data_IF_593028469642
#
_entry.id   IF_593028469642
#
_cell.length_a   1.000
_cell.length_b   1.000
_cell.length_c   1.000
_cell.angle_alpha   90.00
_cell.angle_beta   90.00
_cell.angle_gamma   90.00
#
_symmetry.space_group_name_H-M   'P 1'
#
loop_
_entity.id
_entity.type
_entity.pdbx_description
1 polymer ?
#
# COMPACT_ATOMS: atom_id res chain seq x y z
N UNK A 1 10.38 -12.26 -6.49
CA UNK A 1 10.22 -11.83 -4.94
C UNK A 1 8.87 -11.21 -4.57
N UNK A 2 8.46 -12.42 -3.68
CA UNK A 2 7.36 -12.17 -3.18
C UNK A 2 7.23 -11.35 -2.00
N UNK A 3 6.20 -10.56 -2.67
CA UNK A 3 5.68 -9.31 -1.42
C UNK A 3 5.91 -9.61 -0.14
N UNK A 4 6.84 -9.23 0.44
CA UNK A 4 6.76 -9.55 2.29
C UNK A 4 5.43 -9.12 2.51
N UNK A 5 4.50 -10.27 2.56
CA UNK A 5 3.69 -9.52 3.35
C UNK A 5 3.61 -9.47 4.84
N UNK A 6 3.65 -8.40 5.27
CA UNK A 6 3.95 -7.79 6.49
C UNK A 6 3.21 -9.17 7.76
N UNK A 7 2.95 -10.00 8.16
CA UNK A 7 2.14 -10.63 8.71
C UNK A 7 2.14 -10.26 10.07
N UNK A 8 0.97 -9.77 10.56
CA UNK A 8 0.00 -9.39 11.99
C UNK A 8 -0.87 -10.29 12.30
N UNK A 9 -0.43 -10.44 13.49
CA UNK A 9 -0.92 -11.49 14.54
C UNK A 9 -2.53 -11.24 14.45
N UNK A 10 -3.83 -12.54 14.43
CA UNK A 10 -4.98 -11.68 14.14
C UNK A 10 -5.65 -12.69 15.18
N UNK A 11 -6.54 -11.72 16.65
CA UNK A 11 -7.29 -12.25 17.28
C UNK A 11 -7.87 -13.66 16.86
N UNK A 12 -8.06 -14.87 17.89
CA UNK A 12 -8.07 -16.06 17.22
C UNK A 12 -9.24 -16.72 18.49
N UNK A 13 -9.42 -15.90 19.60
CA UNK A 13 -9.61 -16.61 21.05
C UNK A 13 -9.53 -15.40 22.13
N UNK A 14 -10.56 -15.71 23.10
CA UNK A 14 -10.79 -14.76 24.37
C UNK A 14 -9.36 -14.87 24.95
N UNK A 15 -9.21 -13.86 26.19
CA UNK A 15 -7.82 -14.15 26.31
C UNK A 15 -8.51 -14.36 27.79
N UNK A 16 -7.50 -15.80 28.30
CA UNK A 16 -8.74 -16.19 29.95
C UNK A 16 -7.56 -15.77 30.76
N UNK A 17 -6.16 -15.09 30.73
CA UNK A 17 -5.07 -14.55 31.71
C UNK A 17 -5.93 -13.36 32.46
N UNK A 18 -6.12 -12.68 31.71
CA UNK A 18 -7.12 -11.46 32.19
C UNK A 18 -8.74 -11.04 32.30
N UNK A 19 -8.82 -11.70 33.34
CA UNK A 19 -9.99 -11.92 33.70
C UNK A 19 -10.78 -10.74 34.96
N UNK A 20 -12.03 -10.52 34.79
CA UNK A 20 -12.71 -9.72 35.70
C UNK A 20 -12.93 -9.84 37.08
N UNK A 21 -12.22 -10.99 37.74
CA UNK A 21 -12.46 -11.30 38.97
C UNK A 21 -13.52 -11.96 39.42
N UNK A 22 -13.96 -12.87 38.32
CA UNK A 22 -14.91 -13.56 38.91
C UNK A 22 -16.27 -13.05 38.26
N UNK A 23 -16.47 -12.33 37.57
CA UNK A 23 -18.02 -12.18 37.00
C UNK A 23 -18.21 -12.09 35.45
N UNK A 24 -16.96 -12.78 35.20
CA UNK A 24 -17.19 -14.06 33.78
C UNK A 24 -16.54 -15.18 34.05
N UNK A 25 -16.98 -16.27 33.04
CA UNK A 25 -15.92 -17.22 32.95
C UNK A 25 -16.00 -17.56 31.60
N UNK A 26 -14.72 -17.36 31.03
CA UNK A 26 -14.54 -18.09 29.71
C UNK A 26 -14.40 -19.57 29.53
N UNK A 27 -15.44 -20.32 28.60
CA UNK A 27 -15.05 -21.72 28.17
C UNK A 27 -14.19 -22.18 27.56
N UNK A 28 -13.81 -23.65 27.75
CA UNK A 28 -12.78 -24.04 27.53
C UNK A 28 -12.20 -23.95 26.14
N UNK A 29 -13.38 -23.89 24.71
CA UNK A 29 -12.93 -23.28 23.24
C UNK A 29 -12.71 -22.00 23.60
N UNK A 30 -12.64 -21.24 24.61
CA UNK A 30 -12.49 -19.86 24.24
C UNK A 30 -12.85 -18.97 23.33
N UNK A 31 -13.75 -19.26 23.06
CA UNK A 31 -14.56 -18.74 22.09
C UNK A 31 -16.34 -18.27 22.93
N UNK A 32 -16.38 -18.82 23.88
CA UNK A 32 -18.13 -18.65 24.59
C UNK A 32 -17.71 -18.35 26.32
N UNK A 33 -18.66 -16.68 26.41
CA UNK A 33 -18.35 -16.40 27.47
C UNK A 33 -19.51 -16.40 28.67
N UNK A 34 -20.08 -16.78 29.86
CA UNK A 34 -21.10 -16.71 30.79
C UNK A 34 -21.07 -16.20 32.00
N UNK A 35 -22.07 -15.34 32.50
CA UNK A 35 -21.89 -14.20 33.49
C UNK A 35 -22.23 -15.39 34.74
N UNK A 36 -21.27 -15.59 35.54
CA UNK A 36 -21.38 -17.20 36.85
C UNK A 36 -22.27 -16.51 37.83
N UNK A 37 -22.50 -15.13 38.06
CA UNK A 37 -22.51 -14.47 39.35
C UNK A 37 -24.30 -14.45 39.44
N UNK A 38 -24.68 -14.40 40.40
CA UNK A 38 -25.84 -14.12 41.37
C UNK A 38 -26.05 -12.45 41.56
N UNK A 39 -24.70 -11.62 41.72
CA UNK A 39 -24.65 -10.63 41.55
C UNK A 39 -24.85 -9.41 41.44
N UNK A 40 -25.23 -8.14 41.67
CA UNK A 40 -26.57 -7.31 41.25
C UNK A 40 -25.71 -6.15 41.04
N UNK A 41 -24.79 -5.93 41.43
CA UNK A 41 -24.08 -3.94 41.56
C UNK A 41 -23.40 -3.53 40.08
N UNK A 42 -23.74 -2.17 39.93
CA UNK A 42 -23.30 -1.62 39.10
C UNK A 42 -22.40 -2.38 38.41
N UNK A 43 -21.30 -2.29 39.14
CA UNK A 43 -20.03 -2.57 38.85
C UNK A 43 -19.89 -3.76 38.76
N UNK A 44 -20.48 -4.99 38.54
CA UNK A 44 -20.25 -6.70 38.28
C UNK A 44 -20.00 -6.77 36.74
N UNK A 45 -19.09 -6.04 35.83
CA UNK A 45 -19.16 -6.39 34.86
C UNK A 45 -18.15 -7.33 34.65
N UNK A 46 -18.44 -8.24 33.43
CA UNK A 46 -17.72 -9.17 33.04
C UNK A 46 -16.67 -8.96 31.57
N UNK A 47 -16.12 -8.11 31.38
CA UNK A 47 -15.34 -7.97 30.26
C UNK A 47 -14.38 -8.99 30.35
N UNK A 48 -14.00 -9.41 28.67
CA UNK A 48 -13.32 -9.94 28.08
C UNK A 48 -12.35 -9.65 27.01
N UNK A 49 -10.88 -9.17 26.56
CA UNK A 49 -10.60 -9.13 25.56
C UNK A 49 -10.16 -10.43 24.44
N UNK A 50 -10.29 -9.72 23.27
CA UNK A 50 -9.41 -11.20 22.94
C UNK A 50 -8.15 -11.31 22.85
N UNK A 51 -7.32 -12.13 22.26
CA UNK A 51 -5.58 -12.50 23.09
C UNK A 51 -4.68 -11.89 22.43
N UNK A 52 -4.93 -10.68 21.20
CA UNK A 52 -4.36 -10.03 20.69
C UNK A 52 -5.45 -8.97 20.27
N UNK A 53 -4.72 -7.47 19.49
CA UNK A 53 -5.25 -6.64 18.62
C UNK A 53 -6.10 -7.03 17.57
N UNK A 54 -6.86 -6.30 17.18
CA UNK A 54 -7.19 -6.27 16.07
C UNK A 54 -6.02 -5.61 14.93
N UNK A 55 -5.98 -6.25 14.43
CA UNK A 55 -4.94 -6.00 12.77
C UNK A 55 -5.07 -4.54 12.27
N UNK A 56 -3.85 -3.41 12.14
CA UNK A 56 -4.05 -2.47 11.95
C UNK A 56 -3.62 -2.44 10.65
N UNK A 57 -3.01 -2.81 9.82
CA UNK A 57 -2.37 -2.83 8.57
C UNK A 57 -3.04 -3.24 7.43
N UNK A 58 -4.43 -2.92 7.56
CA UNK A 58 -5.73 -3.70 6.81
C UNK A 58 -6.69 -2.25 6.39
N UNK A 59 -7.43 -1.97 5.55
CA UNK A 59 -8.71 -1.24 5.26
C UNK A 59 -9.42 -1.43 6.76
N UNK A 60 -10.33 -2.48 6.65
CA UNK A 60 -10.56 -2.61 7.89
C UNK A 60 -10.56 -4.32 8.79
N UNK A 61 -10.85 -4.30 10.13
CA UNK A 61 -10.90 -5.61 10.47
C UNK A 61 -12.65 -5.52 11.56
N UNK A 62 -13.12 -6.54 11.55
CA UNK A 62 -14.90 -7.07 11.63
C UNK A 62 -14.46 -8.67 12.86
N UNK A 63 -15.27 -8.72 13.48
CA UNK A 63 -15.82 -10.08 14.35
C UNK A 63 -17.26 -9.58 14.81
N UNK A 64 -17.77 -11.04 15.01
CA UNK A 64 -19.05 -10.68 14.97
C UNK A 64 -19.47 -11.78 17.00
N UNK A 65 -20.46 -11.19 17.59
CA UNK A 65 -20.93 -11.79 18.96
C UNK A 65 -22.00 -12.00 18.58
N UNK A 66 -22.51 -13.54 19.01
CA UNK A 66 -23.89 -14.06 18.99
C UNK A 66 -23.81 -13.92 20.64
N UNK A 67 -25.52 -13.61 20.92
CA UNK A 67 -26.35 -13.80 22.07
C UNK A 67 -26.78 -14.75 22.36
N UNK A 68 -26.11 -16.53 22.75
CA UNK A 68 -27.01 -17.31 23.30
C UNK A 68 -27.93 -16.94 24.14
N UNK A 69 -27.77 -16.35 25.11
CA UNK A 69 -28.63 -16.02 26.19
C UNK A 69 -28.66 -14.60 26.86
N UNK A 70 -29.44 -13.94 26.71
CA UNK A 70 -29.44 -12.32 27.02
C UNK A 70 -29.97 -12.27 28.78
N UNK A 71 -29.80 -13.55 29.39
CA UNK A 71 -30.15 -13.46 30.55
C UNK A 71 -31.39 -12.59 31.20
N UNK A 72 -30.91 -12.06 32.41
CA UNK A 72 -32.14 -11.46 32.86
C UNK A 72 -32.49 -9.87 32.25
N UNK A 73 -31.15 -9.24 32.21
CA UNK A 73 -31.04 -7.78 31.96
C UNK A 73 -30.95 -7.69 30.35
N UNK A 74 -30.35 -8.45 29.78
CA UNK A 74 -29.51 -8.38 28.28
C UNK A 74 -28.38 -6.90 28.54
N UNK A 75 -27.84 -6.84 29.35
CA UNK A 75 -26.87 -5.94 29.78
C UNK A 75 -25.27 -6.37 28.80
N UNK A 76 -25.48 -6.95 28.13
CA UNK A 76 -24.04 -7.46 26.82
C UNK A 76 -23.57 -6.67 25.99
N UNK A 77 -22.47 -6.07 26.03
CA UNK A 77 -21.65 -5.48 25.15
C UNK A 77 -20.87 -6.32 24.13
N UNK A 78 -20.40 -5.36 22.79
CA UNK A 78 -19.46 -5.29 21.86
C UNK A 78 -19.20 -4.20 21.50
N UNK A 79 -17.83 -4.41 21.25
CA UNK A 79 -16.57 -3.37 20.77
C UNK A 79 -15.41 -3.41 21.21
N UNK A 80 -14.62 -2.21 21.06
CA UNK A 80 -13.14 -2.20 21.55
C UNK A 80 -12.97 -1.72 22.17
N UNK A 81 -11.35 -2.04 23.26
CA UNK A 81 -10.77 -1.38 24.35
C UNK A 81 -9.49 -1.32 24.38
N UNK A 82 -8.54 -0.39 24.68
CA UNK A 82 -7.43 -0.28 24.52
C UNK A 82 -6.42 -1.16 25.37
N UNK A 83 -5.24 -1.59 25.80
CA UNK A 83 -4.98 -2.54 26.48
C UNK A 83 -4.98 -1.73 28.04
N UNK A 84 -5.06 -3.09 29.05
CA UNK A 84 -4.64 -2.14 30.41
C UNK A 84 -6.15 -1.60 31.40
N UNK A 85 -6.84 -1.36 30.15
CA UNK A 85 -8.52 -0.98 30.96
C UNK A 85 -8.73 -2.23 31.93
N UNK A 86 -9.57 -1.73 32.32
CA UNK A 86 -10.33 -2.47 33.76
C UNK A 86 -11.23 -3.64 33.60
N UNK A 87 -11.13 -4.41 33.41
CA UNK A 87 -12.17 -5.70 32.94
C UNK A 87 -13.68 -5.49 33.87
N UNK A 88 -13.83 -4.45 34.72
CA UNK A 88 -15.36 -4.43 35.45
C UNK A 88 -15.61 -3.57 34.74
N UNK A 89 -15.43 -3.06 33.38
CA UNK A 89 -16.55 -1.88 32.60
C UNK A 89 -16.58 -2.55 31.59
N UNK A 90 -17.46 -1.98 31.05
CA UNK A 90 -18.05 -2.56 29.56
C UNK A 90 -17.63 -1.60 28.04
N UNK A 91 -17.05 -1.95 27.52
CA UNK A 91 -16.43 -1.72 26.25
C UNK A 91 -17.30 -0.48 25.65
N UNK A 92 -16.75 1.10 26.05
CA UNK A 92 -17.42 1.98 25.65
C UNK A 92 -17.18 3.08 27.05
N UNK A 93 -16.66 2.67 27.83
CA UNK A 93 -16.56 3.39 29.59
C UNK A 93 -15.59 4.15 29.44
N UNK A 94 -14.66 3.72 29.15
CA UNK A 94 -13.21 4.18 29.58
C UNK A 94 -12.70 4.56 28.20
N UNK A 95 -11.92 5.85 28.68
CA UNK A 95 -10.79 6.59 27.50
C UNK A 95 -10.43 5.53 26.23
N UNK A 96 -10.62 6.20 25.01
CA UNK A 96 -10.21 5.31 23.71
C UNK A 96 -10.65 4.01 23.47
N UNK A 97 -12.04 3.80 24.31
CA UNK A 97 -12.84 2.31 24.04
C UNK A 97 -14.29 2.98 23.67
N UNK A 98 -14.51 2.22 22.09
CA UNK A 98 -15.88 2.49 21.57
C UNK A 98 -16.66 0.60 21.90
N UNK A 99 -17.91 1.28 22.52
CA UNK A 99 -19.11 0.40 22.34
C UNK A 99 -20.64 0.20 22.13
N UNK A 100 -21.42 -0.97 21.70
CA UNK A 100 -22.80 -1.13 21.78
C UNK A 100 -23.15 -2.23 22.60
N UNK A 101 -24.29 -1.18 23.16
CA UNK A 101 -24.87 -1.91 24.52
C UNK A 101 -26.25 -2.19 23.89
N UNK A 102 -26.50 -3.72 24.38
CA UNK A 102 -27.45 -4.54 24.01
C UNK A 102 -28.86 -4.27 24.99
N UNK A 103 -28.63 -3.90 26.02
CA UNK A 103 -30.04 -3.28 26.76
C UNK A 103 -30.66 -1.84 26.69
N UNK A 104 -30.15 -0.91 26.09
CA UNK A 104 -30.60 0.48 25.54
C UNK A 104 -30.16 0.50 24.01
N UNK A 105 -29.59 -0.40 22.98
CA UNK A 105 -29.07 0.22 21.50
C UNK A 105 -28.14 1.49 21.60
N UNK A 106 -27.53 1.71 22.83
CA UNK A 106 -26.69 2.96 22.68
C UNK A 106 -25.11 2.54 22.21
N UNK A 107 -24.62 3.88 21.60
CA UNK A 107 -22.93 3.57 21.11
C UNK A 107 -22.45 4.36 23.25
N UNK A 108 -21.57 3.75 23.34
CA UNK A 108 -20.40 4.29 24.30
C UNK A 108 -19.28 5.00 23.76
N UNK A 109 -18.36 5.84 24.25
CA UNK A 109 -17.34 6.66 23.30
C UNK A 109 -15.99 6.94 24.12
N UNK A 110 -16.15 6.36 25.05
CA UNK A 110 -15.04 6.54 26.18
C UNK A 110 -15.43 7.49 27.31
N UNK A 111 -16.50 7.66 28.06
CA UNK A 111 -16.94 9.58 28.50
C UNK A 111 -18.11 8.74 29.55
N UNK A 112 -18.21 7.35 29.49
CA UNK A 112 -19.44 6.61 30.26
C UNK A 112 -20.89 7.33 29.99
N UNK A 113 -21.44 8.30 29.31
CA UNK A 113 -22.56 8.60 28.83
C UNK A 113 -22.66 7.81 27.14
N UNK A 114 -24.10 7.14 27.23
CA UNK A 114 -24.68 6.83 25.93
C UNK A 114 -25.02 7.90 24.89
N UNK A 115 -24.79 7.45 23.53
CA UNK A 115 -25.40 7.94 22.91
C UNK A 115 -26.47 6.83 21.86
N UNK A 116 -27.57 7.96 21.54
CA UNK A 116 -28.32 6.85 20.79
C UNK A 116 -27.84 6.50 19.11
N UNK A 117 -28.00 5.43 18.88
CA UNK A 117 -27.53 4.45 17.68
C UNK A 117 -27.80 3.56 17.24
N UNK A 118 -28.39 2.37 17.68
CA UNK A 118 -28.96 1.34 17.09
C UNK A 118 -30.23 1.12 17.84
N UNK A 119 -30.88 -0.16 17.41
CA UNK A 119 -31.95 -1.04 18.11
C UNK A 119 -31.46 -1.72 19.38
N UNK A 120 -31.89 -1.77 20.18
CA UNK A 120 -31.51 -3.44 21.54
C UNK A 120 -30.92 -4.40 20.95
N UNK A 121 -30.74 -5.53 21.08
CA UNK A 121 -30.21 -6.88 20.83
C UNK A 121 -30.20 -7.75 22.30
N UNK A 122 -30.59 -8.97 21.79
CA UNK A 122 -31.22 -9.93 22.75
C UNK A 122 -30.73 -11.57 22.19
N UNK A 123 -31.28 -12.53 22.93
CA UNK A 123 -30.81 -13.77 22.76
C UNK A 123 -31.44 -14.16 21.41
N UNK A 124 -30.42 -14.69 20.73
CA UNK A 124 -30.53 -15.81 19.55
C UNK A 124 -29.97 -14.40 18.31
N UNK A 125 -29.94 -13.15 18.86
CA UNK A 125 -29.06 -11.89 17.75
C UNK A 125 -27.63 -11.88 17.41
N UNK A 126 -27.38 -11.78 16.36
CA UNK A 126 -25.81 -11.60 16.08
C UNK A 126 -25.52 -10.08 15.96
N UNK A 127 -24.40 -10.00 16.61
CA UNK A 127 -24.20 -8.46 16.52
C UNK A 127 -22.71 -8.28 16.14
N UNK A 128 -22.13 -7.88 15.08
CA UNK A 128 -20.65 -7.51 14.63
C UNK A 128 -20.17 -5.87 14.87
N UNK A 129 -19.52 -5.77 15.42
CA UNK A 129 -18.06 -4.53 15.49
C UNK A 129 -17.18 -4.67 14.84
N UNK A 130 -16.90 -4.04 14.03
CA UNK A 130 -15.82 -3.00 13.13
C UNK A 130 -14.90 -2.13 13.14
N UNK A 131 -13.59 -1.91 12.73
CA UNK A 131 -13.04 -0.33 12.33
C UNK A 131 -12.58 -0.66 10.98
N UNK A 132 -13.22 1.05 10.64
CA UNK A 132 -12.39 1.14 9.35
C UNK A 132 -11.41 2.51 9.26
N UNK A 133 -10.55 2.02 9.41
CA UNK A 133 -8.71 2.52 9.24
C UNK A 133 -8.38 3.28 8.63
N UNK A 134 -8.59 3.75 7.53
CA UNK A 134 -9.27 4.33 6.17
C UNK A 134 -9.73 6.08 6.80
N UNK A 135 -10.94 5.56 7.31
CA UNK A 135 -11.92 6.82 7.75
C UNK A 135 -12.03 7.24 9.12
N UNK A 136 -11.12 5.91 9.76
CA UNK A 136 -11.08 6.11 11.60
C UNK A 136 -12.38 6.51 11.86
N UNK A 137 -13.03 5.11 11.44
CA UNK A 137 -14.68 5.14 11.87
C UNK A 137 -14.69 3.43 12.81
N UNK A 138 -15.71 3.65 13.33
CA UNK A 138 -16.38 2.33 14.04
C UNK A 138 -17.65 1.99 13.43
N UNK A 139 -17.69 0.62 13.03
CA UNK A 139 -19.38 0.42 12.68
C UNK A 139 -19.75 -1.28 13.63
N UNK A 140 -21.19 -0.88 13.50
CA UNK A 140 -21.60 -2.17 13.97
C UNK A 140 -22.77 -2.67 13.50
N UNK A 141 -22.80 -3.96 13.53
CA UNK A 141 -24.36 -4.61 12.27
C UNK A 141 -24.97 -5.78 13.58
N UNK A 142 -25.99 -5.79 13.22
CA UNK A 142 -27.44 -6.34 13.55
C UNK A 142 -27.95 -7.17 12.70
N UNK A 143 -27.81 -8.93 12.80
CA UNK A 143 -28.36 -10.12 12.28
C UNK A 143 -27.87 -9.67 10.47
N UNK A 144 -26.54 -9.52 10.06
CA UNK A 144 -26.30 -9.47 8.94
C UNK A 144 -26.30 -8.00 8.22
N UNK A 145 -27.25 -7.19 9.25
CA UNK A 145 -27.16 -5.58 8.76
C UNK A 145 -25.97 -4.82 9.35
N UNK A 146 -25.65 -3.27 8.47
CA UNK A 146 -25.68 -2.56 9.08
C UNK A 146 -26.06 -1.93 9.88
N UNK A 147 -25.71 -1.11 11.24
CA UNK A 147 -26.66 -0.66 12.23
C UNK A 147 -26.07 1.34 11.73
N UNK A 148 -24.59 1.43 11.95
CA UNK A 148 -24.48 2.96 11.97
C UNK A 148 -23.26 3.04 12.06
N UNK A 149 -22.30 4.09 11.34
CA UNK A 149 -21.05 4.11 11.31
C UNK A 149 -20.58 5.14 12.67
N UNK A 150 -19.57 5.28 13.60
CA UNK A 150 -19.37 6.39 14.61
C UNK A 150 -18.02 7.01 14.15
N UNK A 151 -17.80 8.16 14.46
CA UNK A 151 -16.17 8.82 13.87
C UNK A 151 -15.67 8.90 15.46
N UNK A 152 -14.13 8.05 16.04
CA UNK A 152 -13.54 8.38 17.10
C UNK A 152 -12.38 7.73 16.56
N UNK A 153 -11.07 8.95 16.72
CA UNK A 153 -9.67 8.43 16.47
C UNK A 153 -9.79 8.03 17.50
N UNK A 154 -8.79 6.58 17.37
CA UNK A 154 -8.29 5.97 18.58
C UNK A 154 -6.74 5.93 18.41
N UNK A 155 -6.21 5.53 19.68
CA UNK A 155 -4.57 5.77 19.72
C UNK A 155 -4.00 4.32 19.73
N UNK A 156 -2.87 3.84 19.43
CA UNK A 156 -2.52 2.56 19.81
C UNK A 156 -3.29 1.28 19.56
N UNK A 157 -3.29 0.23 19.52
CA UNK A 157 -3.66 -1.22 19.58
C UNK A 157 -4.92 -1.17 20.57
N UNK A 158 -6.00 -1.48 19.70
CA UNK A 158 -6.89 -1.95 20.19
C UNK A 158 -7.64 -3.48 20.21
N UNK A 159 -8.43 -4.03 21.08
CA UNK A 159 -8.61 -5.00 21.62
C UNK A 159 -10.36 -5.74 21.10
N UNK A 160 -10.80 -6.72 20.41
CA UNK A 160 -12.06 -7.16 20.55
C UNK A 160 -12.59 -7.04 21.47
N UNK A 161 -13.48 -7.18 22.13
CA UNK A 161 -13.89 -7.23 23.78
C UNK A 161 -15.22 -7.28 23.68
N UNK A 162 -15.74 -8.33 24.42
CA UNK A 162 -17.08 -8.21 24.75
C UNK A 162 -17.17 -8.39 26.34
N UNK A 163 -18.98 -8.25 26.69
CA UNK A 163 -18.78 -8.32 28.34
C UNK A 163 -19.96 -8.58 28.38
N UNK A 164 -20.34 -9.19 29.26
CA UNK A 164 -21.31 -9.73 30.45
C UNK A 164 -21.79 -8.82 31.86
N UNK A 165 -22.87 -9.00 32.03
CA UNK A 165 -23.25 -8.29 33.28
C UNK A 165 -24.51 -8.86 34.60
N UNK A 166 -25.23 -9.34 33.57
CA UNK A 166 -26.37 -10.13 34.23
C UNK A 166 -26.76 -11.56 34.36
N UNK A 167 -27.37 -11.70 35.15
CA UNK A 167 -26.99 -13.71 35.29
C UNK A 167 -27.90 -13.96 34.40
N UNK A 168 -27.19 -15.18 33.96
CA UNK A 168 -27.79 -16.21 32.55
C UNK A 168 -27.11 -15.68 31.37
N UNK A 169 -26.73 -14.63 31.74
CA UNK A 169 -26.25 -13.87 30.02
C UNK A 169 -24.81 -14.88 29.29
N UNK A 170 -24.93 -15.50 28.05
CA UNK A 170 -23.99 -16.34 27.58
C UNK A 170 -23.81 -15.87 26.60
N UNK A 171 -22.64 -16.01 25.54
CA UNK A 171 -22.17 -15.14 24.41
C UNK A 171 -21.07 -15.88 23.94
N UNK A 172 -21.67 -15.84 22.48
CA UNK A 172 -20.20 -16.39 21.85
C UNK A 172 -19.70 -15.85 20.95
N UNK A 173 -18.24 -15.57 20.13
CA UNK A 173 -17.31 -15.14 19.48
C UNK A 173 -17.11 -15.56 18.12
N UNK A 174 -17.10 -14.80 17.31
CA UNK A 174 -16.73 -15.42 15.87
C UNK A 174 -15.34 -14.31 15.28
N UNK A 175 -14.22 -14.92 15.07
CA UNK A 175 -12.99 -13.89 15.02
C UNK A 175 -12.51 -13.95 13.41
N UNK A 176 -14.00 -14.65 12.40
CA UNK A 176 -13.38 -15.12 11.41
C UNK A 176 -12.99 -16.58 10.95
N UNK A 177 -13.02 -17.54 11.51
CA UNK A 177 -12.83 -18.65 11.95
C UNK A 177 -14.33 -19.54 11.05
N UNK A 178 -15.12 -18.49 11.33
CA UNK A 178 -16.23 -19.27 9.81
C UNK A 178 -16.77 -18.04 9.92
N UNK A 179 -18.18 -18.39 8.78
CA UNK A 179 -18.35 -17.55 7.72
C UNK A 179 -19.60 -16.46 8.80
N UNK A 180 -19.09 -15.05 8.42
CA UNK A 180 -19.73 -14.10 9.30
C UNK A 180 -21.41 -14.06 8.87
N UNK A 181 -22.59 -13.40 9.11
CA UNK A 181 -23.65 -13.02 8.95
C UNK A 181 -23.81 -11.74 8.50
N UNK A 182 -22.82 -11.32 8.95
CA UNK A 182 -23.03 -9.70 7.55
C UNK A 182 -21.27 -10.30 6.73
N UNK A 183 -22.50 -9.83 5.26
CA UNK A 183 -21.11 -9.80 4.34
C UNK A 183 -20.21 -8.85 4.34
N UNK A 184 -19.20 -8.93 5.15
CA UNK A 184 -18.38 -8.04 5.55
C UNK A 184 -17.10 -7.93 4.19
N UNK A 185 -17.08 -9.26 3.23
CA UNK A 185 -15.80 -8.77 2.10
C UNK A 185 -16.49 -7.73 1.03
N UNK A 186 -17.84 -7.73 1.09
CA UNK A 186 -18.61 -6.75 0.12
C UNK A 186 -18.87 -5.90 0.45
N UNK A 187 -18.62 -5.13 1.40
CA UNK A 187 -18.85 -4.08 2.20
C UNK A 187 -17.54 -3.23 2.09
N UNK A 188 -16.46 -4.07 2.66
CA UNK A 188 -14.59 -3.88 2.05
C UNK A 188 -14.79 -3.41 0.64
N UNK A 189 -15.27 -3.94 -0.61
CA UNK A 189 -15.30 -3.67 -1.76
C UNK A 189 -16.02 -2.95 -2.23
N UNK A 190 -17.03 -2.33 -1.31
CA UNK A 190 -18.11 -1.16 -1.95
C UNK A 190 -17.05 -0.15 -1.28
N UNK A 191 -16.83 0.19 -0.02
CA UNK A 191 -15.79 1.00 0.61
C UNK A 191 -14.62 1.47 -0.35
N UNK A 192 -13.81 0.53 -1.05
CA UNK A 192 -12.84 0.31 -1.95
C UNK A 192 -13.26 1.13 -3.26
N UNK A 193 -14.38 0.65 -4.00
CA UNK A 193 -15.07 1.18 -4.94
C UNK A 193 -15.58 2.45 -5.00
N UNK A 194 -15.83 3.09 -3.67
CA UNK A 194 -16.02 4.61 -2.79
C UNK A 194 -14.61 5.51 -3.35
N UNK A 195 -14.22 5.16 -2.52
CA UNK A 195 -12.66 5.10 -2.71
C UNK A 195 -11.93 5.66 -4.17
N UNK A 196 -12.17 4.63 -4.68
CA UNK A 196 -11.43 4.53 -6.07
C UNK A 196 -12.18 5.38 -6.91
N UNK A 197 -13.35 5.58 -6.90
CA UNK A 197 -14.95 6.71 -7.88
C UNK A 197 -14.04 8.42 -7.46
N UNK A 198 -14.17 8.18 -6.13
CA UNK A 198 -13.54 9.38 -5.97
C UNK A 198 -12.50 10.06 -6.26
N UNK A 199 -11.17 9.08 -6.26
CA UNK A 199 -9.73 9.57 -6.98
C UNK A 199 -10.40 9.78 -8.46
N UNK A 200 -10.61 8.52 -9.31
CA UNK A 200 -10.80 9.09 -10.78
C UNK A 200 -12.04 10.26 -10.89
N UNK A 201 -12.77 10.65 -10.07
CA UNK A 201 -13.25 12.08 -10.00
C UNK A 201 -12.42 13.36 -10.41
N UNK A 202 -11.13 13.09 -9.53
CA UNK A 202 -10.23 14.09 -9.30
C UNK A 202 -9.11 14.05 -11.24
N UNK A 203 -9.88 14.79 -11.98
CA UNK A 203 -8.93 14.52 -13.28
C UNK A 203 -7.56 15.80 -13.63
N UNK A 204 -6.76 15.08 -13.39
CA UNK A 204 -5.50 15.77 -13.49
C UNK A 204 -5.74 16.68 -15.34
N UNK A 205 -5.43 17.80 -15.91
CA UNK A 205 -5.71 18.29 -16.88
C UNK A 205 -4.40 18.13 -17.79
N UNK A 206 -4.90 17.57 -18.84
CA UNK A 206 -4.12 16.69 -20.30
C UNK A 206 -2.88 17.58 -20.83
N UNK A 207 -2.70 18.60 -20.57
CA UNK A 207 -1.14 19.32 -20.18
C UNK A 207 -0.45 18.84 -19.70
N UNK A 208 -1.12 18.56 -18.49
CA UNK A 208 -0.16 18.18 -17.33
C UNK A 208 0.43 17.01 -17.08
N UNK A 209 -0.36 15.90 -17.37
CA UNK A 209 -0.43 14.79 -17.78
C UNK A 209 0.69 14.81 -18.71
N UNK A 210 0.68 15.25 -19.83
CA UNK A 210 1.20 15.05 -20.69
C UNK A 210 2.68 15.30 -20.81
N UNK A 211 3.29 16.45 -19.88
CA UNK A 211 4.00 17.22 -19.73
C UNK A 211 4.94 16.39 -17.89
N UNK A 212 4.35 16.08 -17.77
CA UNK A 212 4.71 15.18 -16.87
C UNK A 212 5.58 13.69 -17.78
N UNK A 213 4.91 13.04 -18.73
CA UNK A 213 5.41 11.74 -18.91
C UNK A 213 6.59 12.54 -20.00
N UNK A 214 6.33 13.53 -21.02
CA UNK A 214 7.82 14.06 -21.39
C UNK A 214 8.53 14.74 -20.75
N UNK A 215 8.87 15.25 -19.36
CA UNK A 215 9.99 15.72 -18.80
C UNK A 215 10.07 14.40 -18.72
N UNK A 216 9.74 12.84 -18.30
CA UNK A 216 10.37 11.98 -17.75
C UNK A 216 11.20 11.30 -19.14
N UNK A 217 10.12 11.38 -20.18
CA UNK A 217 10.85 10.50 -21.34
C UNK A 217 12.14 11.31 -21.67
N UNK A 218 12.61 12.85 -21.94
CA UNK A 218 13.52 13.85 -21.96
C UNK A 218 14.81 13.40 -20.87
N UNK A 219 14.23 13.14 -19.46
CA UNK A 219 15.20 13.30 -18.49
C UNK A 219 15.98 11.96 -18.76
N UNK A 220 15.49 10.81 -19.27
CA UNK A 220 16.21 9.56 -19.42
C UNK A 220 16.34 9.65 -21.18
N UNK A 221 16.27 10.65 -21.64
CA UNK A 221 16.16 10.74 -23.37
C UNK A 221 16.11 9.59 -24.53
N UNK A 222 14.95 9.14 -23.99
CA UNK A 222 13.98 8.54 -24.95
C UNK A 222 13.64 9.18 -25.71
N UNK A 223 14.48 9.53 -26.76
CA UNK A 223 13.86 10.59 -27.68
C UNK A 223 13.28 9.80 -28.71
N UNK A 224 13.08 8.64 -29.34
CA UNK A 224 12.48 8.67 -30.44
C UNK A 224 11.14 7.57 -29.75
N UNK A 225 10.90 7.49 -28.61
CA UNK A 225 9.77 7.28 -27.96
C UNK A 225 8.82 8.95 -27.70
N UNK A 226 9.66 9.64 -27.29
CA UNK A 226 9.31 11.23 -27.04
C UNK A 226 8.85 11.62 -28.56
N UNK A 227 9.42 11.67 -29.21
CA UNK A 227 9.07 11.81 -30.40
C UNK A 227 7.24 11.44 -30.75
N UNK A 228 7.51 9.67 -30.95
CA UNK A 228 6.12 8.79 -31.09
C UNK A 228 5.17 9.87 -29.92
N UNK A 229 5.31 9.95 -28.91
CA UNK A 229 4.29 10.27 -28.08
C UNK A 229 3.80 12.00 -28.52
N UNK A 230 5.03 12.77 -28.84
CA UNK A 230 4.51 13.96 -29.24
C UNK A 230 3.83 13.81 -30.58
N UNK A 231 3.74 13.16 -31.57
CA UNK A 231 3.09 13.21 -32.74
C UNK A 231 1.53 12.10 -32.67
N UNK A 232 1.75 11.15 -31.67
CA UNK A 232 0.16 11.16 -31.36
C UNK A 232 -0.36 11.92 -30.30
N UNK A 233 -0.35 13.22 -29.50
CA UNK A 233 -0.79 13.83 -28.87
C UNK A 233 -0.69 14.95 -29.29
N UNK A 234 -0.15 15.30 -30.23
CA UNK A 234 -0.61 16.57 -31.62
C UNK A 234 -2.03 16.50 -31.85
N UNK A 235 -2.71 15.04 -31.95
CA UNK A 235 -3.81 14.79 -32.63
C UNK A 235 -5.04 15.58 -31.65
N UNK A 236 -4.29 15.66 -30.25
CA UNK A 236 -5.59 15.83 -28.75
C UNK A 236 -5.48 17.17 -28.32
N UNK A 237 -4.25 18.04 -28.21
CA UNK A 237 -4.30 19.20 -27.45
C UNK A 237 -4.78 20.22 -28.04
N UNK A 238 -5.60 21.26 -27.47
CA UNK A 238 -5.32 22.68 -27.42
C UNK A 238 -4.34 23.51 -27.26
N UNK A 239 -4.06 24.68 -27.68
CA UNK A 239 -3.13 25.65 -27.19
C UNK A 239 -3.25 26.19 -26.16
N UNK A 240 -2.67 25.42 -24.69
CA UNK A 240 -2.84 26.24 -23.51
C UNK A 240 -1.61 27.32 -23.90
N UNK A 241 -2.11 28.51 -22.86
CA UNK A 241 -1.31 29.88 -22.20
C UNK A 241 0.25 29.36 -21.93
N UNK A 242 0.79 29.93 -22.71
CA UNK A 242 2.47 29.83 -22.11
C UNK A 242 2.80 30.69 -20.93
N UNK A 243 2.79 30.70 -19.71
CA UNK A 243 3.50 30.68 -18.79
C UNK A 243 4.08 30.03 -17.37
N UNK A 244 4.91 28.76 -18.02
CA UNK A 244 6.08 28.83 -17.50
C UNK A 244 6.83 28.24 -18.45
N UNK A 245 6.80 27.61 -19.32
CA UNK A 245 8.05 26.53 -20.33
C UNK A 245 9.12 27.71 -20.40
N UNK A 246 9.58 29.02 -20.60
CA UNK A 246 10.59 29.71 -20.37
C UNK A 246 11.88 29.42 -19.84
N UNK A 247 11.66 29.08 -18.56
CA UNK A 247 12.84 28.41 -17.10
C UNK A 247 13.07 27.39 -16.85
N UNK A 248 11.94 26.34 -18.30
CA UNK A 248 12.34 24.81 -17.40
C UNK A 248 12.87 24.03 -19.15
N UNK A 249 12.68 24.75 -20.19
CA UNK A 249 12.76 24.28 -21.38
C UNK A 249 15.05 24.62 -21.91
N UNK A 250 15.47 25.27 -20.66
CA UNK A 250 16.90 25.67 -20.69
C UNK A 250 17.62 24.76 -20.28
N UNK A 251 17.05 23.73 -19.33
CA UNK A 251 17.77 22.41 -18.34
C UNK A 251 17.00 21.01 -19.16
N UNK A 252 16.04 20.83 -20.17
CA UNK A 252 15.97 19.24 -20.89
C UNK A 252 16.76 19.87 -22.33
N UNK A 253 16.79 20.88 -23.01
CA UNK A 253 17.72 20.97 -24.07
C UNK A 253 19.17 20.30 -23.94
N UNK A 254 19.66 20.69 -22.70
CA UNK A 254 20.67 20.54 -21.87
C UNK A 254 21.25 18.87 -22.27
N UNK A 255 20.30 18.36 -21.71
CA UNK A 255 20.24 16.71 -21.25
C UNK A 255 20.96 15.88 -22.33
N UNK A 256 19.90 16.37 -23.72
CA UNK A 256 19.59 16.10 -25.32
C UNK A 256 21.61 16.09 -25.99
N UNK A 257 21.71 17.59 -25.74
CA UNK A 257 22.84 18.05 -26.17
C UNK A 257 24.17 17.30 -25.16
N UNK A 258 24.13 17.46 -24.43
CA UNK A 258 25.06 16.68 -23.53
C UNK A 258 25.20 15.46 -23.88
N UNK A 259 24.33 14.79 -24.08
CA UNK A 259 24.00 12.94 -24.50
C UNK A 259 25.30 13.15 -26.18
N UNK A 260 24.60 13.74 -26.70
CA UNK A 260 25.37 14.23 -28.23
C UNK A 260 27.08 14.38 -27.83
N UNK A 261 27.64 15.17 -26.68
CA UNK A 261 28.97 15.38 -26.12
C UNK A 261 29.03 14.43 -25.79
N UNK A 262 28.77 13.44 -24.82
CA UNK A 262 29.11 12.75 -24.28
C UNK A 262 29.54 11.49 -25.51
N UNK A 263 28.54 11.21 -26.25
CA UNK A 263 29.29 10.40 -27.72
C UNK A 263 30.54 10.74 -28.06
N UNK A 264 30.91 11.94 -28.25
CA UNK A 264 32.08 12.22 -29.18
C UNK A 264 33.65 11.92 -27.71
N UNK A 265 33.56 11.86 -26.93
CA UNK A 265 34.87 10.82 -26.35
C UNK A 265 34.75 9.53 -26.60
N UNK A 266 35.58 9.48 -27.67
CA UNK A 266 35.97 7.88 -28.09
C UNK A 266 36.31 7.08 -26.74
N UNK A 267 36.61 7.28 -26.31
CA UNK A 267 37.52 6.13 -25.18
C UNK A 267 37.10 6.11 -23.86
N UNK A 268 35.98 7.10 -23.53
CA UNK A 268 35.29 7.03 -22.00
C UNK A 268 34.60 5.68 -22.10
N UNK A 269 34.55 5.04 -20.64
CA UNK A 269 33.82 4.08 -20.25
C UNK A 269 32.21 4.52 -20.79
N UNK A 270 31.84 5.58 -20.52
CA UNK A 270 30.57 5.54 -20.95
C UNK A 270 29.95 5.31 -22.50
N UNK A 271 31.32 6.11 -23.25
CA UNK A 271 30.78 5.76 -24.93
C UNK A 271 30.91 3.89 -25.36
N UNK A 272 32.00 3.64 -24.45
CA UNK A 272 32.18 2.07 -24.29
C UNK A 272 30.84 1.14 -23.55
N UNK A 273 30.07 1.46 -22.98
CA UNK A 273 29.11 1.02 -22.39
C UNK A 273 27.87 1.44 -23.59
N UNK A 274 27.91 2.33 -24.09
CA UNK A 274 26.67 2.51 -24.99
C UNK A 274 27.06 1.51 -26.35
N UNK A 275 28.28 1.72 -27.04
CA UNK A 275 28.44 0.77 -27.65
C UNK A 275 28.46 -0.56 -27.95
N UNK A 276 28.53 -1.03 -26.34
CA UNK A 276 28.58 -2.45 -26.06
C UNK A 276 27.00 -3.06 -25.88
N UNK A 277 26.22 -1.90 -25.51
CA UNK A 277 25.08 -2.15 -25.26
C UNK A 277 24.46 -2.17 -26.40
N UNK A 278 24.61 -1.62 -27.81
CA UNK A 278 24.05 -1.36 -29.29
C UNK A 278 24.86 -2.75 -29.72
N UNK A 279 25.83 -3.42 -29.54
CA UNK A 279 26.26 -4.48 -29.95
C UNK A 279 25.19 -5.62 -29.61
N UNK A 280 25.05 -5.53 -28.33
CA UNK A 280 24.24 -6.65 -27.48
C UNK A 280 22.55 -6.76 -28.02
N UNK A 281 22.52 -5.10 -28.36
CA UNK A 281 21.37 -5.33 -29.22
C UNK A 281 20.87 -5.94 -30.57
N UNK A 282 21.98 -6.01 -31.47
CA UNK A 282 22.38 -6.87 -32.46
C UNK A 282 22.15 -8.09 -32.42
N UNK A 283 22.91 -9.24 -31.16
CA UNK A 283 23.06 -10.04 -31.00
C UNK A 283 21.40 -10.59 -30.84
N UNK A 284 20.71 -9.97 -29.47
CA UNK A 284 19.41 -9.94 -29.69
C UNK A 284 18.43 -10.51 -30.67
N UNK A 285 18.29 -9.50 -31.85
CA UNK A 285 17.56 -9.07 -32.89
C UNK A 285 17.82 -10.59 -33.91
N UNK A 286 19.59 -11.06 -33.49
CA UNK A 286 20.00 -12.47 -34.85
C UNK A 286 20.72 -11.75 -35.70
N UNK A 287 21.09 -10.45 -35.79
CA UNK A 287 21.90 -9.94 -36.75
C UNK A 287 23.44 -10.01 -36.89
N UNK A 288 23.82 -11.22 -36.40
CA UNK A 288 25.21 -11.30 -36.29
C UNK A 288 26.26 -11.22 -37.28
N UNK A 289 25.80 -10.59 -38.61
CA UNK A 289 26.62 -10.03 -39.60
C UNK A 289 27.07 -8.05 -39.15
N UNK A 290 25.77 -7.84 -38.68
CA UNK A 290 25.71 -6.48 -38.25
C UNK A 290 26.44 -6.24 -37.16
N UNK A 291 26.17 -7.18 -36.14
CA UNK A 291 27.13 -7.43 -34.72
C UNK A 291 28.83 -7.44 -35.32
N UNK A 292 29.24 -8.39 -35.99
CA UNK A 292 30.32 -8.30 -36.03
C UNK A 292 31.11 -6.96 -36.70
N UNK A 293 30.28 -6.61 -37.71
CA UNK A 293 30.89 -5.51 -38.54
C UNK A 293 30.78 -4.16 -37.23
N UNK A 294 29.87 -4.29 -36.62
CA UNK A 294 29.76 -2.92 -35.51
C UNK A 294 30.69 -3.20 -34.63
N UNK A 295 31.25 -4.30 -34.29
CA UNK A 295 31.87 -4.82 -33.34
C UNK A 295 33.32 -4.18 -34.01
N UNK A 296 34.16 -4.48 -34.79
CA UNK A 296 35.03 -4.21 -35.44
C UNK A 296 35.25 -2.54 -35.86
N UNK A 297 34.34 -2.11 -36.26
CA UNK A 297 34.35 -0.55 -36.11
C UNK A 297 34.52 0.05 -35.05
N UNK A 298 33.36 -0.51 -34.15
CA UNK A 298 33.03 0.56 -32.64
C UNK A 298 33.83 0.12 -31.24
N UNK A 299 33.54 -0.99 -31.24
CA UNK A 299 34.41 -1.90 -29.90
C UNK A 299 35.84 -2.15 -29.70
N UNK A 300 36.29 -2.16 -31.79
CA UNK A 300 38.09 -2.41 -31.26
C UNK A 300 38.86 -1.20 -31.03
N UNK A 301 37.88 0.11 -30.80
CA UNK A 301 38.39 1.51 -30.22
C UNK A 301 39.13 1.28 -28.69
N UNK A 302 38.52 -0.11 -27.95
CA UNK A 302 38.73 -0.32 -26.72
C UNK A 302 39.90 -1.24 -26.17
N UNK A 303 40.21 -1.69 -27.37
CA UNK A 303 41.12 -2.92 -26.67
C UNK A 303 42.74 -2.62 -26.21
N UNK A 304 42.86 -1.23 -26.32
CA UNK A 304 43.76 -0.34 -25.53
C UNK A 304 43.37 -0.16 -24.41
N UNK A 305 41.92 -0.01 -23.79
CA UNK A 305 41.86 0.35 -22.75
C UNK A 305 42.08 -0.71 -21.29
N UNK A 306 42.49 -0.42 -20.50
CA UNK A 306 43.10 -2.24 -19.86
C UNK A 306 41.38 -2.40 -18.43
N UNK A 307 41.38 -0.80 -18.01
CA UNK A 307 39.89 -0.97 -17.64
C UNK A 307 38.64 -1.75 -17.71
N UNK A 308 38.37 -1.90 -19.18
CA UNK A 308 37.41 -2.11 -19.93
C UNK A 308 37.49 -3.58 -20.17
N UNK A 309 38.56 -4.27 -20.26
CA UNK A 309 39.01 -5.85 -21.13
C UNK A 309 38.31 -6.38 -20.61
N UNK A 310 38.39 -6.80 -19.38
CA UNK A 310 36.81 -7.94 -18.65
C UNK A 310 35.91 -7.59 -19.66
N UNK A 311 35.27 -6.50 -19.55
CA UNK A 311 33.66 -6.41 -19.99
C UNK A 311 33.87 -6.56 -21.56
N UNK A 312 34.76 -5.95 -22.45
CA UNK A 312 34.86 -6.41 -23.89
C UNK A 312 34.88 -7.76 -24.24
N UNK A 313 35.71 -8.59 -23.37
CA UNK A 313 35.74 -10.26 -23.76
C UNK A 313 34.50 -10.87 -23.70
N UNK A 314 33.69 -9.95 -22.43
CA UNK A 314 32.42 -10.74 -22.17
C UNK A 314 31.11 -10.27 -22.97
N UNK A 315 31.50 -9.29 -23.58
CA UNK A 315 30.40 -8.82 -24.97
C UNK A 315 30.95 -9.74 -25.67
N UNK A 316 32.31 -10.00 -26.10
CA UNK A 316 32.40 -10.25 -27.61
C UNK A 316 31.94 -11.67 -27.69
N UNK A 317 32.57 -12.38 -26.31
CA UNK A 317 31.97 -13.69 -26.42
C UNK A 317 30.54 -14.56 -26.63
N UNK A 318 29.54 -13.28 -26.35
CA UNK A 318 28.43 -13.61 -26.66
C UNK A 318 28.24 -14.29 -28.15
N UNK A 319 28.63 -13.70 -29.65
CA UNK A 319 29.21 -14.53 -30.53
C UNK A 319 29.31 -16.16 -30.47
N UNK A 320 30.45 -16.24 -29.90
CA UNK A 320 30.82 -17.49 -29.64
C UNK A 320 29.80 -18.63 -29.40
N UNK A 321 28.20 -17.99 -28.60
CA UNK A 321 27.56 -19.26 -28.38
C UNK A 321 26.30 -19.45 -29.26
N UNK A 322 25.85 -20.46 -29.47
CA UNK A 322 24.67 -20.63 -30.69
C UNK A 322 23.41 -20.11 -29.58
N UNK A 323 22.93 -20.48 -28.66
CA UNK A 323 22.42 -19.43 -27.64
C UNK A 323 23.14 -18.46 -26.77
N UNK A 324 23.52 -16.93 -27.07
CA UNK A 324 23.80 -15.87 -26.58
C UNK A 324 23.25 -16.52 -24.81
N UNK A 325 21.68 -16.49 -24.95
CA UNK A 325 21.21 -16.36 -23.48
C UNK A 325 21.37 -17.32 -22.80
N UNK A 326 22.06 -18.68 -23.10
CA UNK A 326 21.48 -19.74 -21.65
C UNK A 326 23.81 -19.82 -21.36
N UNK A 327 24.03 -18.94 -22.04
CA UNK A 327 25.56 -18.80 -21.96
C UNK A 327 26.28 -18.25 -20.53
N UNK A 328 27.60 -18.44 -19.58
CA UNK A 328 27.67 -17.29 -18.60
C UNK A 328 28.05 -16.83 -18.96
N UNK A 329 27.73 -15.68 -20.03
CA UNK A 329 27.60 -13.90 -20.30
C UNK A 329 26.20 -13.39 -20.43
N UNK A 330 25.22 -14.52 -21.00
CA UNK A 330 23.93 -14.96 -21.08
C UNK A 330 22.97 -13.30 -20.08
N UNK A 331 23.71 -13.23 -18.84
CA UNK A 331 23.02 -11.89 -17.88
C UNK A 331 23.46 -10.24 -18.57
N UNK A 332 24.15 -10.45 -19.53
CA UNK A 332 24.17 -9.30 -20.52
C UNK A 332 23.31 -8.72 -21.42
N UNK A 333 22.14 -10.08 -21.86
CA UNK A 333 21.16 -9.82 -22.54
C UNK A 333 20.09 -9.16 -21.39
N UNK A 334 20.07 -9.50 -20.19
CA UNK A 334 19.02 -9.30 -19.49
C UNK A 334 18.48 -7.72 -19.74
N UNK A 335 17.42 -7.65 -19.31
CA UNK A 335 16.64 -6.40 -19.21
C UNK A 335 17.60 -5.46 -18.48
N UNK A 336 18.27 -5.46 -16.87
CA UNK A 336 18.03 -4.99 -16.16
C UNK A 336 19.44 -4.13 -16.47
N UNK A 337 20.13 -5.24 -17.69
CA UNK A 337 21.74 -4.40 -18.02
C UNK A 337 21.71 -2.82 -19.03
N UNK A 338 20.05 -2.83 -19.91
CA UNK A 338 19.82 -1.72 -20.25
C UNK A 338 19.33 -0.89 -19.30
N UNK A 339 18.87 -0.83 -18.10
CA UNK A 339 18.69 0.06 -17.20
C UNK A 339 20.03 0.64 -16.37
N UNK A 340 21.26 -0.28 -16.36
CA UNK A 340 22.40 0.03 -16.05
C UNK A 340 23.02 1.09 -16.41
N UNK A 341 23.08 0.97 -18.32
CA UNK A 341 23.56 1.74 -19.30
C UNK A 341 23.22 2.95 -19.15
N UNK A 342 21.09 2.63 -18.96
CA UNK A 342 20.45 4.00 -19.01
C UNK A 342 20.94 5.19 -18.30
N UNK A 343 21.22 4.17 -16.85
CA UNK A 343 21.16 4.69 -15.30
C UNK A 343 22.75 5.51 -15.44
N UNK A 344 23.96 4.64 -15.93
CA UNK A 344 25.04 5.45 -16.02
C UNK A 344 25.45 6.66 -17.08
N UNK A 345 24.46 6.53 -17.74
CA UNK A 345 24.01 7.49 -18.69
C UNK A 345 23.73 9.02 -18.29
N UNK A 346 22.46 8.85 -17.88
CA UNK A 346 21.41 9.69 -17.31
C UNK A 346 22.66 10.20 -16.24
N UNK A 347 23.33 9.55 -15.25
CA UNK A 347 24.32 10.30 -13.94
C UNK A 347 25.58 11.35 -14.53
N UNK A 348 26.27 10.15 -15.92
CA UNK A 348 27.11 11.37 -16.54
C UNK A 348 26.27 12.43 -17.12
N UNK A 349 25.49 12.89 -17.47
CA UNK A 349 24.60 13.66 -18.02
C UNK A 349 24.51 15.06 -17.18
N UNK A 350 23.28 14.16 -16.14
CA UNK A 350 22.87 15.59 -14.75
C UNK A 350 24.29 15.57 -14.29
N UNK A 351 25.50 15.07 -13.82
CA UNK A 351 26.78 15.42 -12.98
C UNK A 351 27.30 16.80 -13.84
N UNK A 352 26.86 16.86 -15.39
CA UNK A 352 27.54 17.64 -16.04
C UNK A 352 26.71 19.37 -15.85
N UNK A 353 25.73 19.14 -15.56
CA UNK A 353 24.36 20.21 -15.05
C UNK A 353 25.00 21.49 -14.22
N UNK A 354 25.24 22.63 -14.92
CA UNK A 354 25.68 24.31 -13.81
C UNK A 354 24.65 23.85 -12.91
N UNK A 355 23.31 23.81 -13.39
CA UNK A 355 21.59 23.83 -11.72
C UNK A 355 22.24 22.72 -11.28
N UNK A 356 22.52 21.78 -11.37
CA UNK A 356 22.98 20.66 -10.33
C UNK A 356 23.48 20.64 -9.16
N UNK A 357 24.29 21.79 -9.23
CA UNK A 357 25.14 22.13 -7.80
C UNK A 357 24.60 22.60 -7.10
N UNK A 358 23.23 23.01 -7.01
CA UNK A 358 22.64 23.82 -5.99
C UNK A 358 21.43 22.83 -5.59
N UNK A 359 21.26 22.00 -5.79
CA UNK A 359 20.00 20.50 -5.85
C UNK A 359 20.38 19.71 -4.62
N UNK A 360 21.00 19.85 -3.57
CA UNK A 360 20.98 18.97 -2.65
C UNK A 360 20.20 17.76 -2.47
N UNK A 361 19.27 17.12 -3.45
CA UNK A 361 18.52 16.06 -3.64
C UNK A 361 18.51 15.58 -5.09
N UNK A 362 19.07 14.46 -4.92
CA UNK A 362 18.68 13.00 -5.79
C UNK A 362 18.62 13.78 -7.21
N UNK A 363 19.13 12.94 -7.93
CA UNK A 363 18.77 12.76 -9.65
C UNK A 363 17.80 11.99 -10.00
N UNK A 364 16.22 12.87 -10.41
CA UNK A 364 14.81 12.12 -10.04
C UNK A 364 14.40 12.85 -11.17
N UNK A 365 13.75 12.39 -12.06
CA UNK A 365 12.68 13.33 -12.97
C UNK A 365 11.36 13.29 -12.03
N UNK A 366 10.28 14.83 -12.64
CA UNK A 366 9.26 14.99 -12.23
C UNK A 366 8.03 13.68 -11.28
N UNK A 367 7.84 13.07 -12.44
CA UNK A 367 7.48 11.94 -12.06
C UNK A 367 7.85 11.17 -10.75
N UNK A 368 9.22 10.67 -10.88
CA UNK A 368 9.11 9.99 -9.48
C UNK A 368 9.66 10.94 -8.46
N UNK A 369 10.39 12.02 -8.53
CA UNK A 369 9.43 13.00 -7.45
C UNK A 369 7.89 13.59 -6.89
N UNK A 370 7.10 13.02 -7.88
CA UNK A 370 5.70 13.24 -7.44
C UNK A 370 5.51 11.68 -6.88
N UNK A 371 6.46 10.82 -7.29
CA UNK A 371 5.89 9.10 -6.93
C UNK A 371 6.31 8.75 -5.59
N UNK A 372 7.64 9.86 -4.77
CA UNK A 372 8.33 9.55 -3.72
C UNK A 372 7.68 10.57 -3.03
N UNK A 373 6.69 11.66 -3.27
CA UNK A 373 5.89 12.89 -2.39
C UNK A 373 4.62 11.54 -1.80
N UNK A 374 4.01 11.20 -3.09
CA UNK A 374 3.20 10.39 -2.72
C UNK A 374 3.15 9.46 -1.72
N UNK A 375 4.06 9.09 -1.89
CA UNK A 375 4.58 7.80 -0.94
C UNK A 375 5.13 8.27 0.27
N UNK A 376 5.78 9.40 0.70
CA UNK A 376 6.05 10.48 2.13
C UNK A 376 4.73 10.74 2.44
N UNK A 377 3.55 11.10 2.01
CA UNK A 377 2.15 11.98 2.08
C UNK A 377 1.41 10.85 2.56
N UNK A 378 1.55 9.72 2.30
CA UNK A 378 1.16 8.21 2.43
C UNK A 378 1.48 7.95 3.98
N UNK A 379 3.12 7.71 4.10
CA UNK A 379 3.40 7.16 5.21
C UNK A 379 3.18 8.50 6.04
N UNK A 380 3.25 9.63 6.19
CA UNK A 380 2.84 10.87 7.09
C UNK A 380 1.86 10.53 7.61
N UNK A 381 0.65 10.51 6.51
CA UNK A 381 -1.03 9.77 7.48
C UNK A 381 -0.74 8.92 7.76
N UNK A 382 -0.25 7.94 7.70
CA UNK A 382 -0.28 7.15 8.49
C UNK A 382 0.17 6.86 9.98
N UNK A 383 1.06 7.91 9.71
CA UNK A 383 1.70 8.25 11.53
C UNK A 383 0.77 8.65 11.85
N UNK A 384 0.19 9.86 11.69
CA UNK A 384 -1.16 10.64 12.62
C UNK A 384 -2.16 9.75 12.92
N UNK A 385 -2.24 8.64 12.26
CA UNK A 385 -3.25 7.46 12.73
C UNK A 385 -2.74 6.18 13.48
N UNK A 386 -1.67 6.94 14.45
CA UNK A 386 -0.89 5.24 15.10
C UNK A 386 -0.36 4.30 14.08
N UNK A 387 0.45 4.69 13.05
CA UNK A 387 0.25 3.92 12.07
C UNK A 387 -0.93 2.65 11.41
N UNK A 388 -2.13 3.08 11.72
CA UNK A 388 -3.25 2.28 11.24
C UNK A 388 -3.42 2.71 9.52
N UNK A 389 -4.20 1.78 9.01
CA UNK A 389 -4.62 1.23 7.67
C UNK A 389 -3.59 0.99 6.66
N UNK A 390 -3.76 0.91 5.26
CA UNK A 390 -3.20 -0.31 4.80
C UNK A 390 -1.92 1.21 4.06
N UNK A 391 -0.99 0.24 4.01
CA UNK A 391 0.62 0.43 3.38
C UNK A 391 -0.01 1.10 1.80
N UNK A 392 0.28 2.20 1.29
CA UNK A 392 1.22 2.47 0.13
C UNK A 392 2.06 1.75 -0.78
N UNK A 393 1.78 0.77 -1.09
CA UNK A 393 2.99 0.29 -1.86
C UNK A 393 2.69 0.58 -3.69
N UNK A 394 4.05 0.51 -4.07
CA UNK A 394 3.71 1.47 -5.83
C UNK A 394 3.42 0.55 -6.82
N UNK A 395 4.00 -0.95 -6.77
CA UNK A 395 4.21 -2.06 -7.40
C UNK A 395 2.99 -2.58 -7.29
N UNK A 396 2.00 -2.96 -6.42
CA UNK A 396 0.68 -3.38 -6.10
C UNK A 396 -0.25 -2.18 -6.84
N UNK A 397 -0.23 -0.90 -7.12
CA UNK A 397 -0.61 -0.27 -7.40
C UNK A 397 -1.15 0.03 -9.08
N UNK A 398 0.29 -0.70 -9.50
CA UNK A 398 0.87 -0.44 -10.70
C UNK A 398 0.36 -1.59 -11.26
N UNK A 399 0.31 -2.75 -10.63
CA UNK A 399 -0.50 -3.97 -11.46
C UNK A 399 -2.09 -4.16 -11.01
N UNK A 400 -2.36 -3.35 -9.95
CA UNK A 400 -4.10 -3.36 -9.97
C UNK A 400 -4.29 -2.61 -11.15
N UNK A 401 -3.58 -0.87 -12.30
CA UNK A 401 -4.41 -0.63 -12.99
C UNK A 401 -4.14 -1.58 -14.39
N UNK A 402 -2.94 -2.63 -14.63
CA UNK A 402 -2.74 -2.95 -15.51
C UNK A 402 -3.97 -3.99 -15.69
N UNK A 403 -4.84 -4.31 -14.74
CA UNK A 403 -5.74 -5.46 -15.03
C UNK A 403 -6.95 -4.57 -16.04
N UNK A 404 -7.04 -3.11 -16.00
CA UNK A 404 -7.66 -2.47 -16.65
C UNK A 404 -8.05 -3.09 -17.91
N UNK A 405 -9.09 -4.20 -18.74
CA UNK A 405 -9.33 -3.80 -19.78
C UNK A 405 -9.20 -2.78 -20.85
N UNK A 406 -8.10 -2.35 -22.12
CA UNK A 406 -7.84 -1.74 -22.60
C UNK A 406 -9.37 -1.70 -23.46
N UNK A 407 -10.03 -0.36 -23.47
CA UNK A 407 -11.20 0.15 -23.78
C UNK A 407 -10.81 0.28 -25.30
N UNK A 408 -11.24 -0.95 -26.23
CA UNK A 408 -10.75 -0.63 -27.83
C UNK A 408 -11.24 -0.02 -28.56
#
# INVERSE_FOLDING_TARGET
MVSEIEWEDEPTHLNTVNSSGGFNVVSVDKLSVSYPGTRSHGHDVGAVQANCAAPTRRLMYYFEMTVKNAGQKGRVAIGFTPPGVKMCRQPGWEENSCGYHGDDGMIYRGQGKGESFGPTFTSGDTVGAGINYASQEFFFTKNGKLVGTVNKHVKGPLFPTIAVHSQNEELTVNFGKHPFLFNFEAYVLEERTKHQTTIEKSTLPVNVSHWIVRSYLLHYGYEDTLNSFDIASKNSLQPAPVAQENSIEHCEAYALNRRKILRQNETSTLCFLLRAQKFIEHIRVGELEAAVKYARAQLAKFFSVKLLENLLQNCIALLAYDQPAESCVGYLLDANQRELVADAVNAAVLSTDPAAKDRQGGVSSHLERLLRQLTACSVERRSLTSDQGETFHLHQALRAAGKRPMLG
#
